data_IF_043870893476
#
_entry.id   IF_043870893476
#
_cell.length_a   1.000
_cell.length_b   1.000
_cell.length_c   1.000
_cell.angle_alpha   90.00
_cell.angle_beta   90.00
_cell.angle_gamma   90.00
#
_symmetry.space_group_name_H-M   'P 1'
#
loop_
_entity.id
_entity.type
_entity.pdbx_description
1 polymer ?
#
# COMPACT_ATOMS: atom_id res chain seq x y z
N UNK A 1 6.90 8.45 -28.45
CA UNK A 1 6.20 10.18 -28.17
C UNK A 1 4.83 10.15 -28.11
N UNK A 2 4.86 10.26 -27.12
CA UNK A 2 3.14 10.19 -26.81
C UNK A 2 2.74 11.81 -26.82
N UNK A 3 2.10 12.00 -28.33
CA UNK A 3 1.56 13.02 -28.64
C UNK A 3 0.13 13.28 -27.51
N UNK A 4 -0.34 13.73 -26.10
CA UNK A 4 -1.20 14.01 -25.07
C UNK A 4 -2.28 15.19 -26.38
N UNK A 5 -3.49 14.68 -26.90
CA UNK A 5 -3.79 15.44 -27.81
C UNK A 5 -4.74 16.66 -27.20
N UNK A 6 -5.05 17.72 -27.81
CA UNK A 6 -4.63 19.31 -26.88
C UNK A 6 -5.99 19.29 -26.03
N UNK A 7 -6.59 19.70 -25.53
CA UNK A 7 -7.79 19.95 -24.99
C UNK A 7 -8.22 21.51 -25.29
N UNK A 8 -9.32 21.59 -25.69
CA UNK A 8 -10.39 22.22 -26.36
C UNK A 8 -10.72 23.27 -25.51
N UNK A 9 -11.21 23.08 -23.87
CA UNK A 9 -11.56 23.49 -23.16
C UNK A 9 -10.87 24.33 -22.21
N UNK A 10 -9.26 24.40 -22.49
CA UNK A 10 -8.65 25.24 -21.68
C UNK A 10 -8.69 25.27 -20.62
N UNK A 11 -8.79 26.37 -19.90
CA UNK A 11 -8.80 26.69 -18.36
C UNK A 11 -10.38 25.98 -17.64
N UNK A 12 -11.29 25.93 -18.80
CA UNK A 12 -12.38 25.64 -18.25
C UNK A 12 -12.08 23.94 -17.58
N UNK A 13 -12.10 23.39 -18.50
CA UNK A 13 -11.72 21.99 -17.46
C UNK A 13 -11.16 21.89 -16.58
N UNK A 14 -12.13 20.57 -16.12
CA UNK A 14 -12.11 20.48 -14.22
C UNK A 14 -10.95 19.41 -14.22
N UNK A 15 -10.65 18.77 -15.39
CA UNK A 15 -9.76 17.46 -15.29
C UNK A 15 -8.20 17.96 -15.46
N UNK A 16 -7.57 16.94 -14.41
CA UNK A 16 -6.07 17.42 -14.31
C UNK A 16 -5.46 16.96 -16.05
N UNK A 17 -4.92 17.81 -16.83
CA UNK A 17 -3.83 18.24 -17.75
C UNK A 17 -2.62 17.55 -17.43
N UNK A 18 -2.04 18.01 -16.46
CA UNK A 18 -0.46 17.50 -15.90
C UNK A 18 -0.03 15.83 -15.65
N UNK A 19 1.09 15.68 -16.61
CA UNK A 19 1.73 14.53 -16.94
C UNK A 19 1.68 14.07 -15.48
N UNK A 20 0.59 12.89 -15.12
CA UNK A 20 0.37 12.24 -14.00
C UNK A 20 1.31 10.55 -14.09
N UNK A 21 2.17 9.97 -13.51
CA UNK A 21 2.63 8.66 -13.20
C UNK A 21 1.18 8.01 -12.69
N UNK A 22 0.13 7.31 -13.46
CA UNK A 22 -0.51 6.39 -13.21
C UNK A 22 -0.17 5.70 -11.88
N UNK A 23 -0.97 5.88 -10.89
CA UNK A 23 -0.83 4.64 -9.86
C UNK A 23 -0.94 3.21 -10.62
N UNK A 24 0.00 1.99 -9.95
CA UNK A 24 -0.96 1.12 -10.34
C UNK A 24 -1.47 0.27 -9.66
N UNK A 25 -2.97 -0.13 -9.34
CA UNK A 25 -4.14 0.09 -8.33
C UNK A 25 -4.24 -1.77 -8.46
N UNK A 26 -4.66 -2.35 -7.39
CA UNK A 26 -5.28 -3.63 -7.74
C UNK A 26 -6.50 -3.92 -8.41
N UNK A 27 -6.30 -4.68 -9.64
CA UNK A 27 -7.70 -5.33 -10.30
C UNK A 27 -8.70 -5.64 -9.72
N UNK A 28 -9.44 -6.06 -10.11
CA UNK A 28 -10.73 -6.80 -9.73
C UNK A 28 -10.50 -7.80 -8.53
N UNK A 29 -9.35 -9.15 -9.62
CA UNK A 29 -8.95 -10.20 -9.62
C UNK A 29 -7.80 -10.57 -8.51
N UNK A 30 -7.24 -9.35 -8.53
CA UNK A 30 -6.26 -9.47 -7.13
C UNK A 30 -7.24 -9.31 -5.62
N UNK A 31 -7.78 -8.01 -5.98
CA UNK A 31 -8.51 -7.28 -4.73
C UNK A 31 -9.27 -9.00 -4.44
N UNK A 32 -10.08 -9.42 -5.00
CA UNK A 32 -11.04 -10.90 -4.33
C UNK A 32 -10.28 -11.76 -4.27
N UNK A 33 -8.72 -11.63 -4.40
CA UNK A 33 -7.92 -12.72 -3.98
C UNK A 33 -7.37 -12.35 -2.67
N UNK A 34 -7.12 -10.73 -2.52
CA UNK A 34 -7.07 -10.64 -1.25
C UNK A 34 -7.66 -10.65 0.08
N UNK A 35 -8.89 -10.32 -0.39
CA UNK A 35 -10.15 -10.83 0.73
C UNK A 35 -10.57 -12.20 0.86
N UNK A 36 -10.40 -13.09 0.05
CA UNK A 36 -9.71 -14.60 0.34
C UNK A 36 -8.83 -15.31 1.57
N UNK A 37 -7.82 -14.90 1.46
CA UNK A 37 -6.72 -15.03 2.16
C UNK A 37 -6.85 -14.46 3.41
N UNK A 38 -6.57 -14.79 4.48
CA UNK A 38 -6.65 -14.73 5.88
C UNK A 38 -5.95 -13.30 6.44
N UNK A 39 -6.69 -12.58 7.03
CA UNK A 39 -5.59 -11.47 7.37
C UNK A 39 -3.93 -11.09 8.00
N UNK A 40 -4.36 -12.47 8.73
CA UNK A 40 -2.52 -12.17 8.84
C UNK A 40 -1.81 -12.45 7.91
N UNK A 41 -1.90 -13.78 7.01
CA UNK A 41 -1.21 -14.02 5.87
C UNK A 41 -1.22 -12.46 4.95
N UNK A 42 -2.09 -11.86 4.91
CA UNK A 42 -2.34 -10.82 4.24
C UNK A 42 -1.17 -9.50 4.51
N UNK A 43 -1.31 -9.71 6.15
CA UNK A 43 -0.51 -8.40 6.60
C UNK A 43 1.15 -8.63 6.87
N UNK A 44 1.43 -9.73 6.61
CA UNK A 44 2.27 -10.49 6.58
C UNK A 44 3.52 -10.17 5.22
N UNK A 45 2.58 -10.69 4.06
CA UNK A 45 2.74 -10.00 2.38
C UNK A 45 3.21 -8.49 2.54
N UNK A 46 2.23 -7.86 2.62
CA UNK A 46 2.35 -6.48 3.02
C UNK A 46 3.32 -5.99 3.77
N UNK A 47 3.77 -6.62 4.82
CA UNK A 47 5.47 -6.28 6.03
C UNK A 47 5.99 -6.37 4.96
N UNK A 48 6.44 -7.35 4.34
CA UNK A 48 7.62 -8.17 3.27
C UNK A 48 7.77 -7.30 2.17
N UNK A 49 6.83 -6.76 2.05
CA UNK A 49 7.26 -5.69 0.37
C UNK A 49 7.21 -3.97 1.17
N UNK A 50 6.55 -3.82 1.74
CA UNK A 50 7.09 -2.37 2.91
C UNK A 50 8.30 -2.17 3.16
N UNK A 51 8.61 -3.38 4.18
CA UNK A 51 10.10 -3.30 4.62
C UNK A 51 10.95 -3.32 3.73
N UNK A 52 11.05 -4.13 2.81
CA UNK A 52 12.11 -3.96 1.41
C UNK A 52 11.81 -2.94 0.42
N UNK A 53 10.52 -2.06 0.30
CA UNK A 53 10.69 -0.46 -0.18
C UNK A 53 11.19 0.53 1.10
N UNK A 54 11.19 0.27 1.82
CA UNK A 54 11.46 1.35 2.68
C UNK A 54 12.99 0.85 3.21
N UNK A 55 13.86 -0.07 2.75
CA UNK A 55 15.28 -0.16 2.44
C UNK A 55 15.62 0.80 1.70
N UNK A 56 14.91 1.41 0.84
CA UNK A 56 15.68 2.13 -0.26
C UNK A 56 14.98 3.24 0.06
N UNK A 57 14.32 4.01 0.99
CA UNK A 57 13.77 5.19 1.14
C UNK A 57 13.78 5.38 2.57
N UNK A 58 14.82 6.79 2.87
CA UNK A 58 14.93 7.48 4.09
C UNK A 58 13.72 8.30 5.13
N UNK A 59 13.41 7.77 6.18
CA UNK A 59 12.13 8.55 6.61
C UNK A 59 12.06 8.65 8.10
N UNK A 60 12.11 9.61 9.03
CA UNK A 60 12.19 9.46 10.15
C UNK A 60 11.59 7.86 10.82
N UNK A 61 10.33 7.79 10.63
CA UNK A 61 9.28 6.74 11.21
C UNK A 61 9.53 5.53 10.85
N UNK A 62 10.26 4.97 9.80
CA UNK A 62 10.57 3.65 9.36
C UNK A 62 10.57 2.73 10.32
N UNK A 63 11.71 2.92 11.37
CA UNK A 63 11.07 1.58 12.67
C UNK A 63 9.65 1.49 13.20
N UNK A 64 9.28 2.61 13.31
CA UNK A 64 7.54 2.76 13.60
C UNK A 64 6.32 2.36 13.03
N UNK A 65 6.98 2.32 11.52
CA UNK A 65 6.02 1.61 10.64
C UNK A 65 6.06 0.32 10.69
N UNK A 66 7.29 -0.01 10.79
CA UNK A 66 7.70 -1.77 11.02
C UNK A 66 6.72 -2.12 12.19
N UNK A 67 7.16 -1.91 13.25
CA UNK A 67 6.96 -1.86 14.87
C UNK A 67 4.69 -2.18 14.66
N UNK A 68 4.44 -0.74 14.18
CA UNK A 68 2.84 -1.17 13.84
C UNK A 68 2.22 -2.14 13.03
N UNK A 69 2.94 -2.14 12.17
CA UNK A 69 2.66 -3.61 11.58
C UNK A 69 3.13 -4.81 11.96
N UNK A 70 3.81 -4.76 12.74
CA UNK A 70 4.39 -6.25 13.79
C UNK A 70 3.11 -6.29 14.81
N UNK A 71 2.51 -5.51 15.49
CA UNK A 71 1.92 -5.40 16.59
C UNK A 71 0.64 -5.67 16.17
N UNK A 72 0.18 -5.21 15.15
CA UNK A 72 -1.16 -5.56 14.37
C UNK A 72 -1.06 -7.21 13.39
N UNK A 73 -0.26 -7.75 12.99
CA UNK A 73 0.19 -9.11 13.03
C UNK A 73 -0.14 -10.16 14.29
N UNK A 74 0.82 -9.44 15.22
CA UNK A 74 0.31 -10.54 16.46
C UNK A 74 -1.10 -10.39 16.84
N UNK A 75 -1.79 -9.08 17.30
CA UNK A 75 -3.08 -9.31 17.11
C UNK A 75 -4.19 -10.08 16.43
N UNK A 76 -3.86 -10.37 14.81
CA UNK A 76 -4.56 -10.45 14.33
C UNK A 76 -3.99 -12.31 14.41
N UNK A 77 -2.85 -12.49 15.06
CA UNK A 77 -2.69 -14.37 14.89
C UNK A 77 -3.64 -14.52 16.31
N UNK A 78 -3.54 -13.31 17.44
CA UNK A 78 -4.41 -14.20 18.74
C UNK A 78 -5.87 -14.26 17.98
N UNK A 79 -6.44 -13.70 17.54
CA UNK A 79 -7.99 -13.79 17.12
C UNK A 79 -8.18 -14.51 16.02
N UNK A 80 -6.81 -15.23 14.93
CA UNK A 80 -6.91 -15.83 14.19
C UNK A 80 -7.09 -17.54 15.00
N UNK A 81 -6.08 -17.62 15.77
CA UNK A 81 -6.33 -18.29 17.12
C UNK A 81 -8.24 -19.02 17.71
N UNK A 82 -8.97 -17.93 17.47
CA UNK A 82 -9.76 -17.85 18.04
C UNK A 82 -11.12 -18.25 17.14
N UNK A 83 -11.18 -17.61 15.51
CA UNK A 83 -11.60 -17.98 14.72
C UNK A 83 -11.44 -19.11 13.71
N UNK A 84 -12.33 -19.76 13.68
CA UNK A 84 -12.77 -21.00 12.19
C UNK A 84 -13.07 -20.44 10.96
N UNK A 85 -11.27 -20.28 10.19
CA UNK A 85 -11.99 -20.05 8.80
C UNK A 85 -11.40 -19.07 8.28
N UNK A 86 -9.99 -18.96 7.59
CA UNK A 86 -9.42 -18.67 6.62
C UNK A 86 -8.21 -19.05 5.89
N UNK A 87 -8.77 -19.52 4.64
CA UNK A 87 -7.45 -20.43 3.60
C UNK A 87 -6.68 -19.82 3.54
N UNK A 88 -5.38 -20.72 3.91
CA UNK A 88 -3.93 -19.83 3.90
C UNK A 88 -3.87 -19.83 2.06
N UNK A 89 -3.14 -18.68 1.64
CA UNK A 89 -2.46 -18.60 0.31
C UNK A 89 -1.58 -19.74 -0.05
N UNK A 90 -1.91 -20.15 -1.04
CA UNK A 90 -1.03 -21.33 -1.75
C UNK A 90 0.45 -20.09 -2.48
N UNK A 91 1.72 -20.81 -2.41
CA UNK A 91 2.94 -20.34 -2.83
C UNK A 91 2.43 -19.82 -4.11
N UNK A 92 1.94 -19.95 -5.24
CA UNK A 92 1.83 -19.02 -6.79
C UNK A 92 0.39 -17.86 -6.34
N UNK A 93 -0.43 -17.97 -5.68
CA UNK A 93 -1.10 -16.76 -4.97
C UNK A 93 -0.24 -15.53 -4.40
N UNK A 94 0.11 -15.81 -3.51
CA UNK A 94 1.57 -15.13 -2.75
C UNK A 94 2.51 -14.58 -3.49
N UNK A 95 3.25 -15.22 -4.64
CA UNK A 95 3.54 -14.61 -5.70
C UNK A 95 3.22 -13.58 -6.21
N UNK A 96 1.98 -13.61 -6.96
CA UNK A 96 1.38 -12.76 -7.11
C UNK A 96 0.94 -12.09 -6.85
N UNK A 97 0.30 -11.70 -5.52
CA UNK A 97 0.32 -10.74 -4.92
C UNK A 97 1.10 -9.90 -4.48
N UNK A 98 2.85 -10.83 -4.22
CA UNK A 98 3.67 -10.41 -4.05
C UNK A 98 4.49 -9.35 -4.97
N UNK A 99 4.15 -9.47 -5.88
CA UNK A 99 4.59 -8.80 -7.38
C UNK A 99 3.76 -7.93 -7.57
N UNK A 100 2.67 -7.84 -7.62
CA UNK A 100 1.89 -6.97 -7.88
C UNK A 100 2.04 -5.85 -6.76
N UNK A 101 2.17 -5.93 -5.39
CA UNK A 101 2.15 -5.08 -4.40
C UNK A 101 3.86 -4.38 -4.88
N UNK A 102 4.71 -4.97 -5.10
CA UNK A 102 6.06 -4.62 -5.18
C UNK A 102 6.21 -3.59 -6.56
N UNK A 103 4.88 -3.44 -7.36
CA UNK A 103 4.72 -2.22 -8.20
C UNK A 103 4.35 -1.18 -7.99
N UNK A 104 3.59 -1.14 -6.50
CA UNK A 104 2.83 -0.14 -5.75
C UNK A 104 3.91 1.04 -5.23
N UNK A 105 3.68 2.13 -4.93
CA UNK A 105 4.03 3.08 -4.22
C UNK A 105 4.42 2.48 -2.87
N UNK A 106 5.06 2.88 -2.05
CA UNK A 106 5.57 2.80 -0.40
C UNK A 106 3.74 3.29 0.18
N UNK A 107 4.13 4.46 -0.06
CA UNK A 107 2.20 5.73 -0.07
C UNK A 107 0.98 4.65 -0.02
N UNK A 108 0.70 4.05 -1.36
CA UNK A 108 -0.65 3.06 -1.65
C UNK A 108 -0.15 2.23 -0.75
N UNK A 109 0.81 1.58 -0.36
CA UNK A 109 1.02 0.16 0.43
C UNK A 109 0.57 -0.05 1.91
N UNK A 110 1.47 1.41 2.54
CA UNK A 110 0.66 1.90 4.23
C UNK A 110 -0.86 2.21 3.95
N UNK A 111 -1.10 3.01 3.50
CA UNK A 111 -2.53 3.10 2.86
C UNK A 111 -4.00 2.05 3.13
N UNK A 112 -3.54 1.06 1.86
CA UNK A 112 -3.86 -0.47 2.22
C UNK A 112 -3.62 -1.25 3.44
N UNK A 113 -2.89 -1.24 4.23
CA UNK A 113 -2.53 -1.57 5.27
C UNK A 113 -3.69 -0.94 6.17
N UNK A 114 -3.24 -0.16 6.61
CA UNK A 114 -4.00 1.17 7.74
C UNK A 114 -5.80 0.88 7.13
N UNK A 115 -6.27 0.46 6.27
CA UNK A 115 -7.67 -0.30 5.82
C UNK A 115 -7.84 -1.27 6.63
N UNK A 116 -7.02 -2.51 6.76
CA UNK A 116 -7.13 -3.36 7.72
C UNK A 116 -6.94 -3.75 9.29
N UNK A 117 -5.72 -2.59 9.38
CA UNK A 117 -5.72 -2.42 10.32
C UNK A 117 -6.63 -1.94 11.55
N UNK A 118 -6.37 -2.50 12.70
CA UNK A 118 -7.77 -1.83 14.01
C UNK A 118 -7.48 -0.25 14.01
N UNK A 119 -8.99 0.54 14.32
CA UNK A 119 -8.62 1.80 14.58
C UNK A 119 -7.60 2.65 15.29
N UNK A 120 -7.04 1.77 16.43
CA UNK A 120 -5.62 2.48 17.36
C UNK A 120 -4.56 2.68 16.44
N UNK A 121 -4.28 1.30 15.69
CA UNK A 121 -3.10 1.28 14.86
C UNK A 121 -3.22 1.93 13.05
N UNK A 122 -4.90 2.16 13.00
CA UNK A 122 -5.02 3.07 11.47
C UNK A 122 -4.52 4.39 11.97
N UNK A 123 -5.01 4.84 12.44
CA UNK A 123 -4.45 6.56 13.12
C UNK A 123 -3.06 6.40 12.97
N UNK A 124 -2.02 5.78 13.56
CA UNK A 124 -1.00 6.13 13.46
C UNK A 124 -0.19 5.70 12.27
N UNK A 125 -0.78 4.45 11.52
CA UNK A 125 -0.22 4.62 9.37
C UNK A 125 -0.97 5.25 8.87
N UNK A 126 -2.01 6.38 9.52
CA UNK A 126 -2.20 7.55 8.32
C UNK A 126 -1.46 8.93 8.63
N UNK A 127 -0.70 8.73 9.90
CA UNK A 127 0.14 10.04 10.24
C UNK A 127 1.29 9.69 9.57
N UNK A 128 1.93 8.57 9.92
CA UNK A 128 2.78 8.11 8.77
C UNK A 128 3.03 7.81 7.20
N UNK A 129 1.71 7.64 6.52
CA UNK A 129 1.49 7.81 5.07
C UNK A 129 1.79 9.51 4.78
N UNK A 130 1.54 10.18 6.16
CA UNK A 130 1.27 11.71 5.66
C UNK A 130 2.67 12.63 5.00
N UNK A 131 3.35 12.28 6.15
CA UNK A 131 4.75 12.04 5.90
C UNK A 131 5.53 11.51 4.78
N UNK A 132 5.28 10.12 4.83
CA UNK A 132 5.43 9.22 3.06
C UNK A 132 5.10 10.06 1.85
N UNK A 133 4.20 10.66 1.47
CA UNK A 133 3.53 11.55 0.86
C UNK A 133 4.16 12.62 0.75
N UNK A 134 4.33 13.46 1.84
CA UNK A 134 5.43 14.87 1.58
C UNK A 134 6.88 14.51 1.19
N UNK A 135 7.48 13.64 1.62
CA UNK A 135 8.94 13.49 0.77
C UNK A 135 8.86 13.44 -0.17
N UNK A 136 7.81 12.18 -0.88
CA UNK A 136 7.74 11.89 -2.47
C UNK A 136 7.56 12.98 -3.04
N UNK A 137 6.41 13.85 -2.45
CA UNK A 137 6.51 15.52 -3.45
C UNK A 137 7.22 16.72 -3.09
N UNK A 138 7.99 16.29 -2.56
CA UNK A 138 9.40 17.27 -1.68
C UNK A 138 10.78 17.09 -2.86
N UNK A 139 10.21 15.59 -3.03
CA UNK A 139 11.73 15.31 -3.82
C UNK A 139 11.61 14.96 -5.24
N UNK A 140 10.51 15.65 -6.02
CA UNK A 140 10.05 15.78 -7.30
C UNK A 140 10.36 17.67 -7.29
N UNK A 141 10.89 18.42 -6.98
CA UNK A 141 10.86 19.75 -7.02
C UNK A 141 12.47 20.45 -7.38
N UNK A 142 13.17 19.38 -7.91
CA UNK A 142 14.30 19.65 -8.23
C UNK A 142 14.48 18.85 -9.90
N UNK A 143 14.32 19.06 -10.81
CA UNK A 143 14.88 18.23 -12.57
C UNK A 143 13.97 19.61 -13.49
#
# INVERSE_FOLDING_TARGET
MDQAGSCLQGTACTFCHLPHTRERKLDKWHRGLLHQIDKTDYLRLLQQVIWKKSTSLSFPRKQELIDVLEHEIEVAEMDRRSRVRSRSATRAERSTVVRRLSCMSLGALVSIAARECQPATQDALWQILDEVRYRTQTGKSTA
#
